data_IF_639462881458
#
_entry.id   IF_639462881458
#
_cell.length_a   1.000
_cell.length_b   1.000
_cell.length_c   1.000
_cell.angle_alpha   90.00
_cell.angle_beta   90.00
_cell.angle_gamma   90.00
#
_symmetry.space_group_name_H-M   'P 1'
#
loop_
_entity.id
_entity.type
_entity.pdbx_description
1 polymer ?
#
# COMPACT_ATOMS: atom_id res chain seq x y z
N UNK A 1 4.48 66.30 31.97
CA UNK A 1 5.43 65.22 31.36
C UNK A 1 5.41 63.95 31.90
N UNK A 2 5.11 62.76 30.84
CA UNK A 2 5.00 61.56 31.61
C UNK A 2 6.10 60.69 31.24
N UNK A 3 6.29 59.30 32.50
CA UNK A 3 7.99 58.77 32.96
C UNK A 3 7.44 57.65 31.58
N UNK A 4 9.09 57.92 31.45
CA UNK A 4 9.56 56.66 30.22
C UNK A 4 9.43 55.11 31.58
N UNK A 5 8.86 54.08 30.64
CA UNK A 5 8.60 52.82 31.47
C UNK A 5 9.59 52.33 30.02
N UNK A 6 10.64 51.19 30.73
CA UNK A 6 11.17 50.56 30.17
C UNK A 6 10.76 49.39 29.92
N UNK A 7 10.02 48.89 28.40
CA UNK A 7 9.31 47.79 28.19
C UNK A 7 10.74 46.62 28.10
N UNK A 8 10.79 45.82 28.46
CA UNK A 8 11.93 44.60 28.80
C UNK A 8 11.05 43.32 27.62
N UNK A 9 11.14 43.50 26.34
CA UNK A 9 10.55 42.71 25.12
C UNK A 9 11.67 41.28 25.89
N UNK A 10 11.02 40.24 25.91
CA UNK A 10 11.91 38.53 25.80
C UNK A 10 11.43 38.53 24.73
N UNK A 11 12.27 37.52 24.06
CA UNK A 11 12.30 36.89 22.96
C UNK A 11 11.64 35.01 23.37
N UNK A 12 10.97 34.46 22.40
CA UNK A 12 10.54 33.24 23.08
C UNK A 12 11.83 32.44 22.94
N UNK A 13 12.05 31.32 23.92
CA UNK A 13 12.83 30.47 23.75
C UNK A 13 12.25 29.21 22.85
N UNK A 14 13.07 28.72 21.81
CA UNK A 14 12.10 27.40 21.27
C UNK A 14 12.93 26.07 22.18
N UNK A 15 11.84 25.67 22.46
CA UNK A 15 11.87 23.90 23.10
C UNK A 15 11.94 23.29 22.54
N UNK A 16 12.57 22.41 22.16
CA UNK A 16 12.60 20.88 21.20
C UNK A 16 12.05 19.73 21.69
N UNK A 17 10.45 19.02 21.36
CA UNK A 17 10.00 18.01 21.85
C UNK A 17 10.80 16.90 21.10
N UNK A 18 11.20 16.18 22.14
CA UNK A 18 12.18 14.95 21.86
C UNK A 18 10.59 13.41 22.21
N UNK A 19 10.79 12.87 20.86
CA UNK A 19 10.48 11.32 20.37
C UNK A 19 10.04 11.06 21.34
N UNK A 20 9.00 9.82 20.71
CA UNK A 20 7.71 8.92 21.25
C UNK A 20 7.20 8.18 22.74
N UNK A 21 6.10 8.30 22.81
CA UNK A 21 5.41 7.27 23.07
C UNK A 21 3.86 6.89 22.69
N UNK A 22 3.66 5.56 21.91
CA UNK A 22 2.53 5.61 21.56
C UNK A 22 1.44 5.19 22.46
N UNK A 23 0.05 5.46 22.36
CA UNK A 23 -0.91 5.16 23.28
C UNK A 23 -1.94 4.52 22.06
N UNK A 24 -1.99 3.69 22.37
CA UNK A 24 -3.50 2.82 21.34
C UNK A 24 -4.48 3.01 22.43
N UNK A 25 -5.26 3.75 22.15
CA UNK A 25 -6.87 3.69 22.71
C UNK A 25 -7.56 2.86 21.88
N UNK A 26 -7.88 2.28 23.16
CA UNK A 26 -8.78 0.90 23.10
C UNK A 26 -10.04 0.83 22.65
N UNK A 27 -10.97 0.70 22.00
CA UNK A 27 -12.39 0.55 21.55
C UNK A 27 -13.00 -0.82 21.63
N UNK A 28 -12.75 -1.26 23.34
CA UNK A 28 -13.92 -2.16 23.61
C UNK A 28 -14.48 -1.96 25.15
N UNK A 29 -15.69 -1.09 24.92
CA UNK A 29 -16.48 -1.33 26.51
C UNK A 29 -18.35 -0.89 26.28
N UNK A 30 -18.99 -1.91 24.90
CA UNK A 30 -20.14 -1.78 25.09
C UNK A 30 -20.50 -3.25 25.29
N UNK A 31 -20.64 -4.22 26.07
CA UNK A 31 -21.52 -5.52 25.89
C UNK A 31 -21.28 -6.44 27.10
N UNK A 32 -21.42 -6.24 28.47
CA UNK A 32 -21.75 -7.13 29.11
C UNK A 32 -22.32 -6.73 30.61
N UNK A 33 -23.49 -6.78 30.56
CA UNK A 33 -24.41 -6.50 31.65
C UNK A 33 -25.09 -7.50 31.39
N UNK A 34 -25.36 -8.77 32.39
CA UNK A 34 -26.21 -10.04 32.20
C UNK A 34 -25.80 -10.70 33.71
N UNK A 35 -26.02 -10.19 34.90
CA UNK A 35 -25.79 -11.12 35.71
C UNK A 35 -27.24 -11.75 35.99
N UNK A 36 -27.78 -13.00 36.36
CA UNK A 36 -28.57 -14.01 36.46
C UNK A 36 -29.00 -14.19 37.84
N UNK A 37 -30.61 -14.08 37.69
CA UNK A 37 -31.25 -14.99 38.95
C UNK A 37 -32.83 -15.24 38.15
N UNK A 38 -32.46 -16.72 37.92
CA UNK A 38 -33.47 -17.52 38.70
C UNK A 38 -34.89 -17.39 37.93
N UNK A 39 -35.38 -18.82 37.18
CA UNK A 39 -36.07 -19.77 37.84
C UNK A 39 -37.02 -20.60 36.95
N UNK A 40 -36.50 -21.99 36.67
CA UNK A 40 -37.60 -22.66 36.41
C UNK A 40 -37.81 -23.23 35.03
N UNK A 41 -37.10 -24.29 34.76
CA UNK A 41 -37.64 -25.90 34.19
C UNK A 41 -38.98 -25.94 32.82
N UNK A 42 -38.68 -26.59 32.37
CA UNK A 42 -38.44 -27.91 32.07
C UNK A 42 -38.77 -28.66 30.58
N UNK A 43 -37.86 -29.91 30.33
CA UNK A 43 -38.32 -30.36 29.16
C UNK A 43 -37.45 -29.91 28.11
N UNK A 44 -36.76 -30.78 27.02
CA UNK A 44 -36.38 -32.01 26.92
C UNK A 44 -34.90 -32.37 26.08
N UNK A 45 -34.14 -32.70 26.74
CA UNK A 45 -32.74 -33.17 25.75
C UNK A 45 -32.71 -34.73 25.39
N UNK A 46 -32.00 -35.79 24.72
CA UNK A 46 -31.06 -35.25 23.70
C UNK A 46 -30.85 -36.71 22.82
N UNK A 47 -29.74 -36.66 21.66
CA UNK A 47 -28.10 -36.45 21.28
C UNK A 47 -27.30 -36.83 20.35
N UNK A 48 -26.49 -35.87 20.14
CA UNK A 48 -25.39 -36.75 18.93
C UNK A 48 -25.50 -36.45 17.28
N UNK A 49 -24.68 -35.84 16.76
CA UNK A 49 -23.52 -36.32 16.51
C UNK A 49 -22.64 -35.83 16.24
N UNK A 50 -20.98 -35.10 16.75
CA UNK A 50 -19.81 -34.26 16.84
C UNK A 50 -19.16 -34.77 14.99
N UNK A 51 -19.11 -33.64 14.85
CA UNK A 51 -17.65 -33.31 13.50
C UNK A 51 -17.28 -31.90 14.15
N UNK A 52 -16.04 -32.27 14.99
CA UNK A 52 -14.70 -31.11 14.90
C UNK A 52 -14.22 -30.50 13.62
N UNK A 53 -14.28 -29.15 13.31
CA UNK A 53 -13.70 -28.61 12.21
C UNK A 53 -12.97 -27.52 12.43
N UNK A 54 -11.87 -27.45 13.26
CA UNK A 54 -10.50 -26.37 13.11
C UNK A 54 -10.96 -25.19 12.25
N UNK A 55 -10.74 -24.27 13.73
CA UNK A 55 -9.97 -23.04 13.25
C UNK A 55 -8.85 -22.87 11.75
N UNK A 56 -9.60 -21.73 11.39
CA UNK A 56 -8.69 -21.24 10.56
C UNK A 56 -7.40 -19.67 11.00
N UNK A 57 -6.44 -19.80 10.22
CA UNK A 57 -5.25 -19.11 10.59
C UNK A 57 -5.29 -17.57 9.58
N UNK A 58 -5.23 -16.82 10.09
CA UNK A 58 -5.13 -15.52 8.68
C UNK A 58 -3.82 -15.66 8.47
N UNK A 59 -3.55 -15.34 7.49
CA UNK A 59 -2.28 -15.02 6.67
C UNK A 59 -2.14 -13.84 6.83
N UNK A 60 -0.96 -13.13 7.51
CA UNK A 60 -0.57 -11.77 7.45
C UNK A 60 0.86 -12.28 6.45
N UNK A 61 0.93 -11.44 5.50
CA UNK A 61 1.92 -11.31 4.32
C UNK A 61 2.81 -10.40 4.77
N UNK A 62 4.08 -10.49 5.01
CA UNK A 62 5.33 -10.02 5.29
C UNK A 62 5.77 -9.66 3.78
N UNK A 63 6.19 -8.44 3.29
CA UNK A 63 6.66 -7.94 1.97
C UNK A 63 8.08 -7.97 2.54
N UNK A 64 8.74 -9.01 1.87
CA UNK A 64 10.51 -9.05 1.88
C UNK A 64 10.77 -8.58 0.28
N UNK A 65 11.92 -7.56 0.41
CA UNK A 65 12.77 -6.79 -0.60
C UNK A 65 13.18 -8.03 -1.60
N UNK A 66 12.83 -8.33 -2.51
CA UNK A 66 13.87 -9.20 -3.57
C UNK A 66 14.76 -7.92 -4.35
N UNK A 67 16.14 -8.65 -3.42
CA UNK A 67 17.04 -8.24 -4.58
C UNK A 67 17.57 -9.20 -5.45
N UNK A 68 17.41 -8.82 -6.98
CA UNK A 68 17.88 -9.65 -7.89
C UNK A 68 19.62 -9.37 -7.87
N UNK A 69 20.49 -10.62 -7.33
CA UNK A 69 21.94 -10.31 -7.75
C UNK A 69 21.78 -11.70 -9.02
N UNK A 70 22.39 -10.93 -9.85
CA UNK A 70 22.07 -11.67 -11.44
C UNK A 70 24.52 -12.61 -10.78
N UNK A 71 24.50 -13.44 -10.57
CA UNK A 71 25.75 -14.22 -10.60
C UNK A 71 25.43 -14.91 -11.43
N UNK A 72 26.74 -14.31 -12.24
CA UNK A 72 26.96 -15.21 -14.07
C UNK A 72 28.21 -15.46 -13.60
N UNK A 73 29.06 -16.37 -13.52
CA UNK A 73 30.17 -17.02 -13.28
C UNK A 73 30.85 -17.28 -14.59
N UNK A 74 31.51 -16.45 -15.12
CA UNK A 74 32.62 -16.42 -16.04
C UNK A 74 33.34 -14.85 -16.63
N UNK A 75 33.96 -14.45 -15.55
CA UNK A 75 35.19 -13.99 -15.58
C UNK A 75 36.14 -13.93 -14.49
N UNK A 76 36.97 -15.51 -14.12
CA UNK A 76 37.80 -15.63 -12.78
C UNK A 76 38.84 -16.22 -13.44
N UNK A 77 39.88 -15.55 -14.39
CA UNK A 77 40.92 -15.71 -14.89
C UNK A 77 41.31 -14.66 -15.82
N UNK A 78 42.89 -14.50 -15.00
CA UNK A 78 43.66 -13.23 -15.05
C UNK A 78 43.85 -12.21 -14.07
N UNK A 79 43.52 -12.31 -12.71
CA UNK A 79 44.27 -11.14 -11.78
C UNK A 79 45.26 -11.53 -11.31
N UNK A 80 46.43 -11.25 -11.60
CA UNK A 80 47.80 -11.29 -11.00
C UNK A 80 48.06 -10.10 -10.05
N UNK A 81 48.19 -10.59 -9.10
CA UNK A 81 48.22 -9.95 -8.01
C UNK A 81 49.74 -8.86 -8.02
N UNK A 82 49.90 -7.94 -8.39
CA UNK A 82 50.78 -6.78 -8.02
C UNK A 82 50.73 -6.41 -7.23
N UNK A 83 51.46 -6.16 -5.86
CA UNK A 83 51.22 -4.92 -5.05
C UNK A 83 52.35 -3.81 -4.80
N UNK A 84 51.68 -2.91 -5.16
CA UNK A 84 52.84 -1.66 -5.07
C UNK A 84 52.85 -1.31 -3.58
N UNK A 85 54.22 -1.28 -3.58
CA UNK A 85 54.81 -0.99 -2.25
C UNK A 85 54.74 0.67 -2.00
N UNK A 86 54.48 1.01 -0.38
CA UNK A 86 54.27 2.27 -0.22
C UNK A 86 55.03 3.22 -0.60
N UNK A 87 54.68 5.09 -0.70
CA UNK A 87 55.61 6.31 -0.33
C UNK A 87 54.95 7.13 -1.37
N UNK A 88 55.01 8.50 -0.82
CA UNK A 88 54.41 8.65 -0.35
C UNK A 88 53.56 10.83 -0.95
N UNK A 89 52.31 10.87 -0.10
CA UNK A 89 51.60 12.46 -0.21
C UNK A 89 52.33 13.22 -1.17
N UNK A 90 50.97 13.19 -2.44
CA UNK A 90 51.26 15.33 -2.97
C UNK A 90 50.29 15.57 -2.58
N UNK A 91 49.69 16.40 -2.23
CA UNK A 91 48.64 17.65 -1.45
C UNK A 91 48.05 17.48 -3.23
N UNK A 92 46.56 17.30 -3.43
CA UNK A 92 46.05 17.52 -4.29
C UNK A 92 44.39 18.56 -3.98
N UNK A 93 44.98 19.83 -3.97
CA UNK A 93 44.08 20.81 -3.72
C UNK A 93 42.16 20.24 -4.61
N UNK A 94 41.73 19.21 -4.63
CA UNK A 94 40.45 18.94 -5.12
C UNK A 94 39.61 19.85 -4.71
N UNK A 95 39.25 20.97 -6.04
CA UNK A 95 38.16 21.72 -6.31
C UNK A 95 37.30 20.73 -7.26
N UNK A 96 36.95 20.09 -6.50
CA UNK A 96 35.80 18.88 -7.47
C UNK A 96 34.06 20.06 -7.47
N UNK A 97 34.41 19.78 -9.00
CA UNK A 97 32.76 20.55 -9.49
C UNK A 97 31.68 19.62 -9.13
N UNK A 98 30.90 20.75 -7.91
CA UNK A 98 29.82 20.18 -7.62
C UNK A 98 29.05 20.04 -8.47
N UNK A 99 28.53 19.26 -8.97
CA UNK A 99 27.26 19.63 -10.26
C UNK A 99 26.10 20.72 -9.91
N UNK A 100 26.06 21.66 -10.12
CA UNK A 100 24.77 22.85 -9.74
C UNK A 100 23.43 22.33 -10.38
N UNK A 101 22.28 21.92 -9.10
CA UNK A 101 21.52 21.63 -9.57
C UNK A 101 19.98 22.90 -10.28
N UNK A 102 20.30 22.94 -11.16
CA UNK A 102 19.11 23.66 -11.57
C UNK A 102 17.63 23.19 -12.01
N UNK A 103 16.84 23.55 -11.81
CA UNK A 103 15.73 23.04 -12.14
C UNK A 103 15.46 21.06 -12.64
N UNK A 104 16.10 20.67 -11.37
CA UNK A 104 16.04 18.99 -11.51
C UNK A 104 16.54 18.75 -12.26
N UNK A 105 18.01 19.02 -13.60
CA UNK A 105 18.16 18.80 -14.81
C UNK A 105 19.81 19.23 -13.79
N UNK A 106 20.50 17.68 -14.42
CA UNK A 106 22.05 17.78 -13.79
C UNK A 106 22.78 18.36 -15.30
N UNK A 107 23.28 19.21 -14.83
CA UNK A 107 24.50 19.81 -16.24
C UNK A 107 25.77 19.93 -15.75
N UNK A 108 26.53 18.91 -16.74
CA UNK A 108 28.02 18.56 -16.36
C UNK A 108 28.98 19.67 -17.02
N UNK A 109 29.57 20.36 -16.31
CA UNK A 109 30.55 21.36 -16.30
C UNK A 109 31.30 20.81 -17.06
N UNK A 110 32.05 21.25 -18.28
CA UNK A 110 32.68 20.71 -18.74
C UNK A 110 34.14 22.03 -18.75
N UNK A 111 35.15 21.24 -18.07
CA UNK A 111 36.34 22.07 -17.90
C UNK A 111 37.23 22.34 -19.21
N UNK A 112 36.75 23.03 -20.38
CA UNK A 112 37.86 23.11 -21.31
C UNK A 112 39.39 22.72 -21.05
N UNK A 113 39.93 21.93 -21.26
CA UNK A 113 41.50 21.48 -21.28
C UNK A 113 42.22 22.44 -22.01
N UNK A 114 42.98 23.46 -21.64
CA UNK A 114 43.77 24.24 -22.27
C UNK A 114 44.90 23.69 -22.84
N UNK A 115 44.87 23.30 -24.03
CA UNK A 115 45.90 22.24 -25.35
C UNK A 115 46.91 23.48 -25.26
N UNK A 116 48.16 23.12 -24.36
CA UNK A 116 49.25 23.44 -24.83
C UNK A 116 49.66 22.49 -26.14
N UNK A 117 49.69 23.12 -27.35
CA UNK A 117 50.21 22.56 -28.37
C UNK A 117 52.04 22.16 -28.38
N UNK A 118 52.46 20.94 -28.07
CA UNK A 118 53.90 20.91 -28.05
C UNK A 118 54.06 20.06 -29.11
N UNK A 119 54.69 20.64 -29.96
CA UNK A 119 55.38 20.05 -31.04
C UNK A 119 56.18 18.84 -30.63
N UNK A 120 55.82 17.82 -31.25
CA UNK A 120 56.76 16.07 -30.69
C UNK A 120 57.99 16.75 -31.15
N UNK A 121 58.69 16.48 -30.70
CA UNK A 121 59.97 16.42 -31.47
C UNK A 121 60.32 15.04 -32.30
N UNK A 122 60.73 15.12 -33.61
CA UNK A 122 60.84 14.24 -34.35
C UNK A 122 62.02 13.20 -33.37
N UNK A 123 61.56 12.15 -32.62
CA UNK A 123 62.45 11.31 -32.11
C UNK A 123 63.27 10.38 -33.49
N UNK A 124 64.44 10.74 -33.67
CA UNK A 124 65.45 9.81 -34.43
C UNK A 124 65.02 8.20 -34.13
N UNK A 125 64.79 7.85 -35.40
CA UNK A 125 64.52 5.77 -34.57
C UNK A 125 66.11 5.48 -34.64
N UNK A 126 66.32 5.08 -33.31
CA UNK A 126 67.38 4.46 -32.21
C UNK A 126 67.42 3.26 -33.66
N UNK A 127 68.60 2.79 -34.18
CA UNK A 127 68.84 1.48 -34.78
C UNK A 127 69.13 0.83 -33.94
N UNK A 128 68.11 -0.09 -33.32
CA UNK A 128 68.52 -0.69 -32.33
C UNK A 128 69.24 -2.04 -32.23
N UNK A 129 69.32 -2.41 -33.70
CA UNK A 129 70.11 -3.67 -34.24
C UNK A 129 71.32 -3.16 -34.94
N UNK A 130 72.44 -3.41 -34.57
CA UNK A 130 73.50 -3.20 -34.93
C UNK A 130 74.25 -4.13 -36.04
N UNK A 131 74.14 -4.30 -37.06
CA UNK A 131 74.06 -5.59 -38.31
C UNK A 131 75.62 -5.44 -38.50
N UNK A 132 76.67 -4.57 -38.42
CA UNK A 132 77.57 -4.77 -38.73
C UNK A 132 78.36 -5.14 -37.46
N UNK A 133 77.95 -4.71 -36.26
CA UNK A 133 79.21 -5.69 -35.22
C UNK A 133 78.51 -7.05 -35.17
N UNK A 134 77.30 -7.41 -35.29
CA UNK A 134 77.36 -8.94 -35.50
C UNK A 134 78.19 -9.64 -36.45
N UNK A 135 78.27 -9.15 -37.73
CA UNK A 135 79.37 -9.53 -38.58
C UNK A 135 80.58 -9.41 -38.22
N UNK A 136 80.80 -8.95 -37.91
CA UNK A 136 81.68 -8.30 -37.06
C UNK A 136 82.48 -9.66 -36.11
N UNK A 137 81.64 -9.92 -35.35
CA UNK A 137 81.71 -10.85 -34.44
C UNK A 137 81.65 -12.41 -34.53
N UNK A 138 80.64 -12.26 -35.60
CA UNK A 138 80.97 -13.95 -36.20
C UNK A 138 82.37 -14.04 -36.54
N UNK A 139 83.15 -12.91 -37.59
CA UNK A 139 84.11 -13.59 -38.33
C UNK A 139 85.13 -13.41 -37.50
N UNK A 140 85.57 -13.36 -36.24
CA UNK A 140 85.73 -13.34 -35.35
C UNK A 140 85.94 -14.80 -34.24
N UNK A 141 84.85 -15.19 -34.55
CA UNK A 141 84.55 -16.89 -34.02
C UNK A 141 84.74 -17.66 -35.33
N UNK A 142 85.23 -17.70 -36.17
CA UNK A 142 86.05 -18.21 -37.52
C UNK A 142 84.77 -18.24 -38.51
N UNK A 143 83.65 -17.27 -38.65
CA UNK A 143 82.97 -17.67 -40.01
C UNK A 143 83.52 -16.81 -41.32
N UNK A 144 83.47 -17.11 -42.25
CA UNK A 144 83.80 -16.58 -43.63
C UNK A 144 83.01 -15.16 -43.63
N UNK A 145 83.10 -14.21 -44.22
CA UNK A 145 82.47 -13.28 -44.45
C UNK A 145 81.30 -13.32 -45.10
N UNK A 146 81.64 -13.89 -45.91
CA UNK A 146 80.30 -14.31 -46.97
C UNK A 146 79.24 -15.19 -46.09
N UNK A 147 79.66 -16.06 -45.67
CA UNK A 147 78.83 -16.76 -44.79
C UNK A 147 77.75 -15.95 -43.51
N UNK A 148 79.22 -14.95 -42.62
CA UNK A 148 78.49 -14.17 -41.62
C UNK A 148 77.45 -12.81 -41.88
N UNK A 149 77.57 -12.51 -43.74
CA UNK A 149 76.66 -11.97 -43.96
C UNK A 149 75.40 -12.38 -44.69
N UNK A 150 75.49 -13.29 -44.79
CA UNK A 150 74.25 -14.59 -45.25
C UNK A 150 73.57 -14.72 -44.15
N UNK A 151 74.08 -15.05 -42.82
CA UNK A 151 73.44 -15.34 -41.45
C UNK A 151 72.49 -14.56 -41.23
N UNK A 152 72.85 -12.76 -41.28
CA UNK A 152 72.55 -11.81 -40.83
C UNK A 152 71.69 -11.55 -41.79
N UNK A 153 71.30 -11.30 -43.11
CA UNK A 153 69.96 -10.94 -43.63
C UNK A 153 68.77 -12.29 -42.99
N UNK A 154 69.35 -13.26 -43.06
CA UNK A 154 68.43 -14.23 -42.23
C UNK A 154 67.76 -13.88 -40.82
N UNK A 155 68.78 -13.23 -40.06
CA UNK A 155 68.23 -13.14 -38.88
C UNK A 155 67.38 -11.74 -38.90
N UNK A 156 68.12 -10.87 -39.87
CA UNK A 156 67.04 -9.45 -40.33
C UNK A 156 65.97 -9.64 -40.72
N UNK A 157 65.75 -10.65 -41.38
CA UNK A 157 63.98 -10.86 -41.92
C UNK A 157 63.38 -11.64 -40.66
N UNK A 158 63.82 -12.54 -40.09
CA UNK A 158 63.16 -12.99 -38.79
C UNK A 158 62.99 -11.79 -37.40
N UNK A 159 63.67 -10.78 -37.44
CA UNK A 159 63.63 -10.06 -36.52
C UNK A 159 62.43 -8.97 -37.13
N UNK A 160 62.75 -8.58 -38.57
CA UNK A 160 61.50 -7.99 -38.50
C UNK A 160 60.33 -8.25 -38.57
N UNK A 161 60.54 -9.59 -38.87
CA UNK A 161 58.62 -10.48 -39.28
C UNK A 161 58.37 -10.42 -37.76
N UNK A 162 59.25 -10.88 -36.49
CA UNK A 162 58.60 -10.77 -35.20
C UNK A 162 58.36 -9.00 -34.64
N UNK A 163 59.22 -8.17 -34.91
CA UNK A 163 58.91 -6.95 -34.68
C UNK A 163 57.27 -6.00 -34.96
N UNK A 164 57.18 -6.45 -36.39
CA UNK A 164 55.88 -6.40 -37.18
C UNK A 164 54.60 -7.60 -36.34
N UNK A 165 54.79 -8.38 -35.82
CA UNK A 165 53.97 -9.03 -35.18
C UNK A 165 53.78 -8.18 -34.24
N UNK A 166 54.77 -7.93 -33.25
CA UNK A 166 54.56 -7.41 -32.12
C UNK A 166 53.78 -6.58 -31.86
N UNK A 167 54.24 -5.18 -33.03
CA UNK A 167 53.57 -4.67 -33.24
C UNK A 167 51.93 -4.20 -33.42
N UNK A 168 51.78 -5.41 -34.53
CA UNK A 168 50.59 -5.22 -34.36
C UNK A 168 49.44 -5.61 -33.53
N UNK A 169 50.25 -6.64 -32.62
CA UNK A 169 49.31 -6.80 -30.94
C UNK A 169 49.48 -5.73 -29.77
N UNK A 170 50.15 -4.85 -30.22
CA UNK A 170 50.48 -3.55 -29.54
C UNK A 170 49.08 -2.23 -29.90
N UNK A 171 49.35 -1.87 -28.83
CA UNK A 171 48.38 -0.13 -29.28
C UNK A 171 49.44 0.78 -28.65
N UNK A 172 49.18 1.75 -29.66
CA UNK A 172 50.01 3.09 -29.76
C UNK A 172 49.91 3.51 -27.56
N UNK A 173 51.16 4.07 -26.95
CA UNK A 173 50.00 5.10 -26.14
C UNK A 173 49.39 6.27 -26.36
N UNK A 174 49.06 6.85 -27.98
CA UNK A 174 48.20 7.71 -28.54
C UNK A 174 46.87 7.23 -28.20
N UNK A 175 46.62 5.80 -28.78
CA UNK A 175 45.52 5.43 -29.20
C UNK A 175 44.79 4.60 -27.64
N UNK A 176 45.30 4.49 -27.17
CA UNK A 176 45.17 4.04 -25.93
C UNK A 176 44.93 5.44 -24.56
N UNK A 177 45.43 6.22 -25.21
CA UNK A 177 44.81 7.73 -24.37
C UNK A 177 43.91 7.83 -24.23
N UNK A 178 44.26 8.14 -25.89
CA UNK A 178 42.68 8.75 -26.80
C UNK A 178 41.26 8.21 -26.31
N UNK A 179 41.06 6.08 -26.52
CA UNK A 179 40.69 5.00 -25.80
C UNK A 179 40.02 5.71 -24.40
N UNK A 180 40.97 5.50 -23.61
CA UNK A 180 40.60 6.18 -21.99
C UNK A 180 39.77 7.12 -21.95
N UNK A 181 40.27 8.64 -22.86
CA UNK A 181 39.49 9.75 -23.20
C UNK A 181 37.99 9.63 -23.22
N UNK A 182 37.56 9.01 -24.27
CA UNK A 182 36.58 8.46 -25.32
C UNK A 182 35.90 8.33 -23.66
N UNK A 183 36.40 6.86 -23.23
CA UNK A 183 35.23 5.99 -22.12
C UNK A 183 34.93 7.05 -20.98
N UNK A 184 35.92 7.79 -20.63
CA UNK A 184 35.73 9.41 -19.41
C UNK A 184 34.85 10.00 -19.72
N UNK A 185 34.66 10.56 -21.35
CA UNK A 185 33.52 11.09 -21.51
C UNK A 185 32.34 10.28 -21.02
N UNK A 186 32.40 9.30 -22.36
CA UNK A 186 31.02 8.79 -22.12
C UNK A 186 30.40 8.21 -20.45
N UNK A 187 31.33 7.63 -19.58
CA UNK A 187 30.59 7.82 -18.14
C UNK A 187 30.23 8.83 -17.92
N UNK A 188 30.92 10.02 -17.81
CA UNK A 188 30.60 11.54 -17.51
C UNK A 188 29.03 11.14 -17.95
N UNK A 189 28.98 11.47 -19.59
CA UNK A 189 27.88 11.49 -20.18
C UNK A 189 26.30 10.51 -19.51
N UNK A 190 26.42 9.05 -19.18
CA UNK A 190 25.78 8.14 -18.93
C UNK A 190 25.34 8.42 -17.25
N UNK A 191 26.45 8.83 -17.09
CA UNK A 191 26.29 9.51 -15.27
C UNK A 191 24.54 10.36 -15.19
N UNK A 192 25.38 11.98 -16.10
CA UNK A 192 24.68 12.53 -16.28
C UNK A 192 23.09 12.40 -16.77
N UNK A 193 22.61 11.12 -17.94
CA UNK A 193 21.74 10.97 -18.03
C UNK A 193 21.04 10.13 -17.19
N UNK A 194 21.58 8.88 -16.69
CA UNK A 194 21.07 8.37 -15.25
C UNK A 194 20.35 9.26 -13.94
N UNK A 195 21.20 10.28 -13.95
CA UNK A 195 20.65 11.12 -12.80
C UNK A 195 19.42 12.19 -13.01
N UNK A 196 19.72 12.43 -14.48
CA UNK A 196 18.39 13.01 -15.31
C UNK A 196 17.13 11.83 -15.27
N UNK A 197 17.14 10.95 -15.74
CA UNK A 197 16.00 9.88 -15.97
C UNK A 197 16.11 9.62 -14.51
N UNK A 198 16.55 9.27 -13.82
CA UNK A 198 16.10 8.89 -12.13
C UNK A 198 15.28 10.05 -11.44
N UNK A 199 15.68 10.89 -11.67
CA UNK A 199 15.29 12.66 -10.55
C UNK A 199 13.80 12.86 -11.31
N UNK A 200 13.94 12.57 -13.13
CA UNK A 200 12.32 12.73 -13.44
C UNK A 200 11.18 11.27 -13.25
N UNK A 201 11.64 10.31 -13.03
CA UNK A 201 10.93 9.12 -12.93
C UNK A 201 10.55 9.22 -11.40
N UNK A 202 11.29 9.56 -10.67
CA UNK A 202 10.88 9.97 -9.02
C UNK A 202 10.08 11.25 -8.89
N UNK A 203 10.14 12.23 -10.24
CA UNK A 203 9.08 13.23 -9.70
C UNK A 203 7.72 12.92 -10.64
N UNK A 204 7.99 12.29 -11.58
CA UNK A 204 6.04 11.27 -12.01
C UNK A 204 5.80 10.65 -11.17
N UNK A 205 6.67 9.87 -10.28
CA UNK A 205 6.13 8.47 -9.32
C UNK A 205 5.47 9.29 -8.33
N UNK A 206 6.00 10.60 -7.76
CA UNK A 206 5.57 10.93 -6.69
C UNK A 206 4.57 12.03 -6.96
N UNK A 207 4.35 12.41 -8.34
CA UNK A 207 3.25 13.37 -8.86
C UNK A 207 1.96 12.30 -8.94
N UNK A 208 2.07 11.17 -9.47
CA UNK A 208 1.04 10.39 -9.66
C UNK A 208 0.46 9.44 -8.57
N UNK A 209 1.73 9.64 -7.09
CA UNK A 209 1.10 9.03 -5.69
C UNK A 209 0.38 9.95 -5.03
N UNK A 210 0.55 11.41 -5.02
CA UNK A 210 0.01 12.34 -4.72
C UNK A 210 -1.49 12.54 -5.53
N UNK A 211 -1.40 12.66 -6.64
CA UNK A 211 -2.82 12.06 -6.93
C UNK A 211 -3.39 11.10 -6.90
N UNK A 212 -3.36 9.98 -6.83
CA UNK A 212 -3.93 8.83 -6.10
C UNK A 212 -4.45 9.15 -5.09
N UNK A 213 -3.33 9.35 -3.78
CA UNK A 213 -4.05 9.98 -2.81
C UNK A 213 -4.82 10.69 -2.41
N UNK A 214 -4.93 11.85 -3.60
CA UNK A 214 -6.15 12.95 -3.23
C UNK A 214 -7.47 12.62 -4.02
N UNK A 215 -7.12 11.27 -4.89
CA UNK A 215 -8.22 10.82 -5.37
C UNK A 215 -9.14 9.77 -4.39
N UNK A 216 -8.43 9.05 -3.55
CA UNK A 216 -8.29 8.11 -2.63
C UNK A 216 -9.67 8.86 -1.18
N UNK A 217 -8.77 10.16 -1.09
CA UNK A 217 -9.19 11.11 -0.18
C UNK A 217 -10.45 11.58 -0.50
N UNK A 218 -10.91 11.63 -1.36
CA UNK A 218 -12.25 12.19 -2.32
C UNK A 218 -13.35 11.20 -1.83
N UNK A 219 -12.78 9.83 -2.39
CA UNK A 219 -13.65 9.17 -2.73
C UNK A 219 -14.18 8.47 -1.08
N UNK A 220 -13.56 8.55 0.00
CA UNK A 220 -13.33 7.87 1.11
C UNK A 220 -14.65 9.33 1.78
N UNK A 221 -14.36 10.18 1.58
CA UNK A 221 -15.20 11.47 1.95
C UNK A 221 -16.77 11.19 1.33
N UNK A 222 -16.40 10.99 0.16
CA UNK A 222 -17.51 10.94 -0.79
C UNK A 222 -18.73 9.31 -0.29
N UNK A 223 -17.93 8.53 0.23
CA UNK A 223 -18.32 7.18 0.10
C UNK A 223 -19.04 7.72 2.27
N UNK A 224 -18.45 8.05 2.78
CA UNK A 224 -18.83 8.30 4.05
C UNK A 224 -20.18 9.82 4.05
N UNK A 225 -20.02 10.31 3.59
CA UNK A 225 -21.47 10.92 2.79
C UNK A 225 -22.63 10.80 2.15
N UNK A 226 -22.24 9.21 1.55
CA UNK A 226 -23.70 8.27 1.20
C UNK A 226 -23.99 7.15 2.63
N UNK A 227 -23.14 7.01 2.63
CA UNK A 227 -23.17 6.02 4.13
C UNK A 227 -23.81 6.60 4.76
N UNK A 228 -23.98 7.85 5.52
CA UNK A 228 -24.56 8.32 6.33
C UNK A 228 -26.16 8.97 5.81
N UNK A 229 -26.18 9.31 4.58
CA UNK A 229 -27.18 9.73 3.76
C UNK A 229 -27.99 8.73 4.08
N UNK A 230 -27.56 7.31 3.10
CA UNK A 230 -28.29 6.05 3.20
C UNK A 230 -29.14 5.57 4.43
N UNK A 231 -27.79 5.80 5.42
CA UNK A 231 -27.91 5.53 7.26
C UNK A 231 -29.47 6.34 7.89
N UNK A 232 -29.23 7.35 7.61
CA UNK A 232 -30.27 8.52 7.54
C UNK A 232 -31.52 8.39 6.94
N UNK A 233 -31.51 7.89 5.79
CA UNK A 233 -33.00 7.86 4.78
C UNK A 233 -33.28 6.26 5.84
N UNK A 234 -32.72 4.82 5.61
CA UNK A 234 -33.19 3.50 6.33
C UNK A 234 -33.79 4.49 8.19
N UNK A 235 -33.11 4.80 8.49
CA UNK A 235 -34.06 5.79 10.20
C UNK A 235 -35.28 6.28 9.62
N UNK A 236 -35.57 6.61 8.83
CA UNK A 236 -36.28 7.94 8.35
C UNK A 236 -37.91 7.09 8.36
N UNK A 237 -36.81 6.17 7.53
CA UNK A 237 -38.06 4.87 6.95
C UNK A 237 -38.81 4.04 7.87
N UNK A 238 -37.49 3.64 8.94
CA UNK A 238 -38.29 2.54 9.74
C UNK A 238 -38.90 3.41 10.79
N UNK A 239 -38.78 4.67 10.91
CA UNK A 239 -39.74 5.46 12.23
C UNK A 239 -41.29 5.47 11.32
N UNK A 240 -41.36 6.48 10.07
CA UNK A 240 -42.34 6.05 9.34
C UNK A 240 -42.94 4.75 9.38
N UNK A 241 -42.36 3.72 9.51
CA UNK A 241 -42.94 2.11 9.27
C UNK A 241 -43.76 2.05 10.49
N UNK A 242 -42.89 2.32 11.65
CA UNK A 242 -43.29 2.14 13.05
C UNK A 242 -44.32 3.14 13.58
N UNK A 243 -44.51 4.49 12.53
CA UNK A 243 -45.65 5.62 12.94
C UNK A 243 -47.44 4.92 12.01
N UNK A 244 -46.73 3.74 10.76
CA UNK A 244 -48.05 3.32 10.45
C UNK A 244 -48.20 2.35 10.80
N UNK A 245 -47.38 1.19 11.35
CA UNK A 245 -47.97 0.34 12.02
C UNK A 245 -48.36 0.41 13.67
N UNK A 246 -48.05 1.94 14.15
CA UNK A 246 -49.00 1.94 15.31
C UNK A 246 -50.38 2.90 15.32
N UNK A 247 -50.37 3.35 13.64
CA UNK A 247 -51.84 3.98 13.05
C UNK A 247 -52.80 2.93 12.96
N UNK A 248 -51.88 1.57 12.44
CA UNK A 248 -53.23 0.42 11.96
C UNK A 248 -53.27 -0.27 13.35
N UNK A 249 -52.94 -0.56 13.86
CA UNK A 249 -52.96 -0.83 15.44
C UNK A 249 -53.79 -0.28 16.13
N UNK A 250 -53.66 1.11 16.17
CA UNK A 250 -54.57 2.08 17.05
C UNK A 250 -55.98 1.88 15.93
N UNK A 251 -56.12 1.95 14.84
CA UNK A 251 -57.48 1.63 13.79
C UNK A 251 -58.04 0.16 14.37
N UNK A 252 -56.92 -0.94 14.88
CA UNK A 252 -57.54 -2.04 14.59
C UNK A 252 -58.46 -1.95 16.23
N UNK A 253 -57.16 -1.78 16.87
CA UNK A 253 -57.89 -1.41 18.77
C UNK A 253 -59.26 -0.58 18.36
N UNK A 254 -59.20 0.55 17.90
CA UNK A 254 -60.76 1.20 17.64
C UNK A 254 -62.23 0.68 17.15
N UNK A 255 -61.74 -0.62 15.99
CA UNK A 255 -62.70 -2.21 15.50
C UNK A 255 -63.12 -2.16 16.22
N UNK A 256 -62.17 -2.89 17.41
CA UNK A 256 -62.45 -3.85 18.60
C UNK A 256 -63.27 -3.30 19.22
N UNK A 257 -63.06 -2.23 19.71
CA UNK A 257 -63.82 -1.71 20.70
C UNK A 257 -65.56 -1.22 20.03
N UNK A 258 -65.80 -1.10 18.96
CA UNK A 258 -66.75 -0.90 18.48
C UNK A 258 -67.52 -2.23 18.12
N UNK A 259 -66.71 -3.24 18.14
CA UNK A 259 -67.19 -4.49 17.79
C UNK A 259 -67.82 -5.16 19.16
N UNK A 260 -66.85 -4.72 20.53
CA UNK A 260 -67.18 -4.99 21.60
C UNK A 260 -68.45 -4.60 22.11
N UNK A 261 -68.76 -3.10 21.68
CA UNK A 261 -69.70 -2.03 22.34
C UNK A 261 -71.34 -2.77 21.69
N UNK A 262 -71.45 -3.07 20.24
CA UNK A 262 -71.90 -3.79 19.52
C UNK A 262 -72.34 -5.17 20.13
N UNK A 263 -71.62 -5.73 20.38
CA UNK A 263 -71.81 -6.59 21.14
C UNK A 263 -72.50 -7.18 22.23
N UNK A 264 -71.79 -6.35 23.46
CA UNK A 264 -73.10 -5.29 24.37
C UNK A 264 -74.11 -5.00 24.38
N UNK A 265 -74.42 -4.25 23.41
CA UNK A 265 -75.56 -4.59 22.94
C UNK A 265 -76.28 -5.18 22.43
N UNK A 266 -75.95 -6.35 22.04
CA UNK A 266 -76.82 -7.37 21.39
C UNK A 266 -76.92 -8.15 22.40
N UNK A 267 -75.99 -8.36 23.27
CA UNK A 267 -76.43 -9.30 24.30
C UNK A 267 -77.10 -8.94 25.78
N UNK A 268 -77.07 -7.33 25.99
CA UNK A 268 -78.45 -6.78 26.20
C UNK A 268 -79.92 -6.32 25.53
N UNK A 269 -79.85 -6.32 24.24
CA UNK A 269 -81.05 -6.61 23.98
C UNK A 269 -81.76 -8.20 23.57
N UNK A 270 -80.63 -8.95 23.62
CA UNK A 270 -81.20 -10.85 23.59
C UNK A 270 -81.69 -11.21 24.86
N UNK A 271 -80.72 -10.28 26.28
CA UNK A 271 -81.68 -10.38 28.05
C UNK A 271 -82.71 -9.49 27.98
N UNK A 272 -82.64 -8.62 26.95
CA UNK A 272 -84.58 -7.83 27.31
C UNK A 272 -85.57 -8.51 26.53
N UNK A 273 -85.43 -9.48 25.43
CA UNK A 273 -86.19 -10.46 24.80
C UNK A 273 -86.54 -11.48 25.80
N UNK A 274 -85.32 -12.06 26.48
CA UNK A 274 -85.56 -13.32 27.00
C UNK A 274 -86.45 -12.81 28.53
N UNK A 275 -86.63 -12.06 29.26
CA UNK A 275 -86.97 -11.20 30.31
C UNK A 275 -88.25 -10.86 29.97
N UNK A 276 -88.56 -10.34 28.49
CA UNK A 276 -90.07 -10.20 28.08
C UNK A 276 -90.94 -11.49 27.90
N UNK A 277 -89.80 -12.84 27.18
CA UNK A 277 -90.58 -14.12 27.32
C UNK A 277 -90.92 -14.89 28.50
N UNK A 278 -89.68 -14.63 29.54
CA UNK A 278 -90.07 -15.15 31.14
C UNK A 278 -91.66 -14.63 31.43
N UNK A 279 -91.78 -13.05 31.31
CA UNK A 279 -93.04 -12.49 31.70
C UNK A 279 -94.44 -13.03 30.97
N UNK A 280 -93.98 -12.85 29.55
CA UNK A 280 -95.18 -13.46 28.92
C UNK A 280 -95.65 -14.62 29.22
N UNK A 281 -94.65 -15.42 29.50
CA UNK A 281 -95.08 -17.23 29.65
C UNK A 281 -95.93 -17.33 31.32
N UNK A 282 -95.13 -16.07 32.50
CA UNK A 282 -95.72 -16.20 33.54
C UNK A 282 -97.27 -15.84 33.29
N UNK A 283 -97.58 -14.32 32.47
CA UNK A 283 -99.00 -14.35 32.29
C UNK A 283 -99.85 -15.62 31.65
N UNK A 284 -98.94 -16.25 30.82
CA UNK A 284 -100.31 -17.35 30.62
C UNK A 284 -100.41 -18.42 31.50
N UNK A 285 -99.62 -18.51 32.04
CA UNK A 285 -99.94 -19.28 32.98
C UNK A 285 -100.35 -19.18 34.23
N UNK A 286 -100.54 -17.79 34.83
CA UNK A 286 -101.88 -17.11 35.41
C UNK A 286 -102.81 -17.24 34.92
N UNK A 287 -103.26 -17.70 33.53
CA UNK A 287 -104.42 -17.10 32.58
C UNK A 287 -105.00 -18.63 32.73
N UNK A 288 -104.19 -19.61 32.64
CA UNK A 288 -104.12 -21.03 32.47
C UNK A 288 -104.87 -21.39 33.49
N UNK A 289 -104.32 -21.33 34.82
CA UNK A 289 -104.61 -21.63 36.21
C UNK A 289 -105.36 -20.83 36.72
N UNK A 290 -105.71 -19.87 36.13
CA UNK A 290 -107.31 -18.99 36.48
C UNK A 290 -107.94 -19.71 36.03
N UNK A 291 -108.04 -19.86 34.72
CA UNK A 291 -109.38 -20.70 34.06
C UNK A 291 -109.75 -21.90 34.30
N UNK A 292 -108.51 -22.62 34.84
CA UNK A 292 -108.78 -24.19 35.10
C UNK A 292 -109.42 -24.38 36.64
N UNK A 293 -109.02 -22.92 37.76
CA UNK A 293 -109.61 -22.63 38.52
C UNK A 293 -111.04 -22.01 38.82
N UNK A 294 -111.61 -21.58 37.33
CA UNK A 294 -112.98 -20.90 37.20
C UNK A 294 -113.54 -21.95 36.67
N UNK A 295 -113.19 -23.11 36.19
CA UNK A 295 -113.65 -24.25 35.43
C UNK A 295 -113.92 -25.14 37.22
N UNK A 296 -112.91 -25.43 37.78
CA UNK A 296 -113.99 -26.57 38.68
C UNK A 296 -114.28 -25.64 39.62
N UNK A 297 -114.57 -24.42 40.10
CA UNK A 297 -115.93 -23.97 40.75
C UNK A 297 -116.74 -24.26 39.71
N UNK A 298 -116.88 -23.70 38.75
CA UNK A 298 -118.13 -24.15 37.37
C UNK A 298 -118.41 -25.63 38.03
N UNK A 299 -117.57 -26.02 37.99
CA UNK A 299 -118.34 -27.59 37.65
C UNK A 299 -118.80 -27.89 38.89
N UNK A 300 -118.03 -27.58 40.58
CA UNK A 300 -118.42 -27.92 41.34
C UNK A 300 -119.64 -27.41 41.97
N UNK A 301 -119.99 -26.03 41.18
CA UNK A 301 -121.64 -25.48 41.06
C UNK A 301 -122.51 -25.82 40.71
N UNK A 302 -121.96 -26.71 39.57
CA UNK A 302 -123.47 -27.58 38.43
C UNK A 302 -123.87 -28.79 39.28
N UNK A 303 -122.65 -29.65 39.82
CA UNK A 303 -122.68 -30.55 40.91
C UNK A 303 -123.37 -30.65 42.10
N UNK A 304 -123.44 -29.43 42.32
CA UNK A 304 -124.34 -29.55 44.18
C UNK A 304 -125.85 -28.93 43.76
#
# INVERSE_FOLDING_TARGET
MPKLQLVVTESPRIVRPSRRRSVETSLRSIFLSGNSSQLNNQRLLPPASSNSLQLVPSYQRHFSSVSYRTSSPLIQKHAVVFHPQSSPKRQETASGSIPIRHNGVYVATFNPARRAFHQTAVVKKDHHFDTLKVVQRLKNEGFSEEQAVALMKVMSDVIEESMQNLTRAMVSREDAERSAYTQKVDFAKLRSELLNSDSTEAQLTRSSHDKIAGDLAKLNSRLRDEIGRTQASVRLDLNLEKGRIREESNGQEMRIKETETRIEQEVAGVRERVEAVKFSTLQWLMGVCTGTAALILGAWRLLM
#
